data_IF_038403007853
#
_entry.id   IF_038403007853
#
_cell.length_a   1.000
_cell.length_b   1.000
_cell.length_c   1.000
_cell.angle_alpha   90.00
_cell.angle_beta   90.00
_cell.angle_gamma   90.00
#
_symmetry.space_group_name_H-M   'P 1'
#
loop_
_entity.id
_entity.type
_entity.pdbx_description
1 polymer ?
#
# COMPACT_ATOMS: atom_id res chain seq x y z
N UNK A 1 23.55 11.97 7.95
CA UNK A 1 22.69 13.51 7.54
C UNK A 1 23.68 14.40 6.82
N UNK A 2 25.25 14.85 8.01
CA UNK A 2 26.01 15.52 7.29
C UNK A 2 27.31 15.93 6.25
N UNK A 3 26.89 14.82 5.62
CA UNK A 3 27.61 14.73 4.51
C UNK A 3 26.66 15.03 3.11
N UNK A 4 25.90 15.46 3.45
CA UNK A 4 25.02 15.77 1.58
C UNK A 4 24.34 17.52 2.26
N UNK A 5 24.64 18.84 1.27
CA UNK A 5 23.81 19.56 1.59
C UNK A 5 22.81 19.40 1.31
N UNK A 6 22.10 18.77 0.91
CA UNK A 6 20.23 18.66 1.61
C UNK A 6 19.98 17.36 2.55
N UNK A 7 20.74 17.76 3.51
CA UNK A 7 20.56 16.47 4.53
C UNK A 7 19.03 17.06 4.95
N UNK A 8 18.39 17.71 4.90
CA UNK A 8 16.86 17.96 5.33
C UNK A 8 15.20 17.53 4.57
N UNK A 9 16.31 17.01 3.06
CA UNK A 9 14.97 16.12 2.43
C UNK A 9 14.79 15.09 2.89
N UNK A 10 15.72 14.50 4.20
CA UNK A 10 14.94 13.06 4.52
C UNK A 10 14.15 13.52 5.33
N UNK A 11 13.84 14.29 6.46
CA UNK A 11 12.89 15.04 7.28
C UNK A 11 11.99 15.46 6.43
N UNK A 12 11.93 16.00 5.64
CA UNK A 12 10.93 16.57 4.95
C UNK A 12 9.68 15.01 4.00
N UNK A 13 10.60 14.30 3.57
CA UNK A 13 10.20 13.43 2.96
C UNK A 13 9.26 12.51 4.17
N UNK A 14 10.03 12.04 5.63
CA UNK A 14 9.28 11.52 6.60
C UNK A 14 8.26 12.83 7.10
N UNK A 15 8.43 13.87 7.13
CA UNK A 15 6.91 14.73 7.94
C UNK A 15 5.84 14.67 6.72
N UNK A 16 6.12 14.40 5.26
CA UNK A 16 5.01 14.77 4.44
C UNK A 16 4.72 13.38 4.21
N UNK A 17 5.39 12.36 4.34
CA UNK A 17 4.34 11.08 4.38
C UNK A 17 3.18 10.61 5.44
N UNK A 18 3.90 11.63 6.91
CA UNK A 18 2.97 11.15 7.89
C UNK A 18 1.71 12.40 7.76
N UNK A 19 1.87 13.87 6.72
CA UNK A 19 0.94 14.66 6.43
C UNK A 19 0.30 14.33 5.38
N UNK A 20 0.41 13.10 4.65
CA UNK A 20 0.09 12.54 3.58
C UNK A 20 -1.16 11.52 4.07
N UNK A 21 -0.67 10.19 5.07
CA UNK A 21 -1.68 9.98 5.56
C UNK A 21 -2.89 10.38 6.05
N UNK A 22 -1.88 11.65 7.31
CA UNK A 22 -3.17 12.17 7.54
C UNK A 22 -4.39 12.76 7.09
N UNK A 23 -3.74 13.57 6.18
CA UNK A 23 -4.90 14.49 5.24
C UNK A 23 -5.68 13.49 4.16
N UNK A 24 -5.05 12.00 4.03
CA UNK A 24 -5.83 11.55 3.27
C UNK A 24 -7.15 11.01 3.90
N UNK A 25 -6.94 11.11 5.37
CA UNK A 25 -7.91 10.30 6.78
C UNK A 25 -8.90 11.45 6.28
N UNK A 26 -8.85 12.81 6.69
CA UNK A 26 -9.51 13.37 6.92
C UNK A 26 -10.51 14.19 5.69
N UNK A 27 -9.58 13.58 4.71
CA UNK A 27 -10.38 13.85 3.06
C UNK A 27 -11.58 12.59 2.82
N UNK A 28 -11.24 11.13 3.65
CA UNK A 28 -12.31 10.49 3.45
C UNK A 28 -13.13 10.49 4.78
N UNK A 29 -12.56 11.08 5.78
CA UNK A 29 -13.97 11.45 6.50
C UNK A 29 -14.70 12.63 5.95
N UNK A 30 -14.01 13.44 5.42
CA UNK A 30 -15.04 14.48 4.80
C UNK A 30 -15.66 14.35 4.56
N UNK A 31 -15.50 13.14 3.13
CA UNK A 31 -16.14 12.57 2.01
C UNK A 31 -17.17 11.87 2.63
N UNK A 32 -17.28 10.96 3.84
CA UNK A 32 -18.31 10.13 4.43
C UNK A 32 -19.47 11.11 4.96
N UNK A 33 -18.77 12.23 5.47
CA UNK A 33 -19.73 12.72 6.40
C UNK A 33 -20.41 14.14 5.47
N UNK A 34 -19.87 14.75 4.78
CA UNK A 34 -20.28 15.37 3.32
C UNK A 34 -21.29 14.62 2.45
N UNK A 35 -21.55 12.85 2.38
CA UNK A 35 -22.48 12.15 1.68
C UNK A 35 -21.79 12.09 0.51
N UNK A 36 -20.42 12.96 -0.41
CA UNK A 36 -20.23 12.88 -1.47
C UNK A 36 -19.76 11.88 -2.21
N UNK A 37 -19.87 10.40 -1.48
CA UNK A 37 -20.08 9.51 -2.01
C UNK A 37 -21.19 8.95 -2.84
N UNK A 38 -22.20 9.54 -2.70
CA UNK A 38 -23.42 9.06 -2.74
C UNK A 38 -23.46 9.38 -4.58
N UNK A 39 -24.74 8.32 -5.66
CA UNK A 39 -24.82 8.23 -6.88
C UNK A 39 -24.58 9.64 -7.23
N UNK A 40 -24.28 10.28 -8.60
CA UNK A 40 -23.33 9.31 -9.21
C UNK A 40 -21.98 8.57 -9.18
N UNK A 41 -21.19 9.10 -7.85
CA UNK A 41 -19.53 9.16 -7.49
C UNK A 41 -19.52 7.65 -6.85
N UNK A 42 -20.15 6.73 -6.78
CA UNK A 42 -19.93 5.54 -6.27
C UNK A 42 -19.05 4.96 -6.08
N UNK A 43 -18.43 4.93 -8.30
CA UNK A 43 -17.48 4.13 -8.60
C UNK A 43 -15.85 5.05 -8.09
N UNK A 44 -16.16 6.48 -7.88
CA UNK A 44 -14.94 6.99 -7.14
C UNK A 44 -14.55 7.12 -5.96
N UNK A 45 -15.60 6.92 -5.26
CA UNK A 45 -15.16 6.36 -3.96
C UNK A 45 -14.44 4.97 -3.56
N UNK A 46 -14.94 3.78 -4.56
CA UNK A 46 -14.08 2.92 -4.49
C UNK A 46 -12.60 3.09 -4.81
N UNK A 47 -12.50 3.85 -5.80
CA UNK A 47 -10.95 4.26 -6.17
C UNK A 47 -10.35 4.99 -5.10
N UNK A 48 -11.26 5.87 -4.26
CA UNK A 48 -10.62 6.77 -2.85
C UNK A 48 -10.10 5.87 -1.93
N UNK A 49 -11.06 4.63 -1.83
CA UNK A 49 -10.76 3.49 -0.87
C UNK A 49 -9.30 2.51 -1.26
N UNK A 50 -9.40 2.63 -2.35
CA UNK A 50 -8.09 1.81 -2.89
C UNK A 50 -7.23 2.56 -2.94
N UNK A 51 -7.00 4.06 -3.26
CA UNK A 51 -5.95 4.69 -3.08
C UNK A 51 -5.62 5.49 -1.60
N UNK A 52 -6.18 5.21 -0.66
CA UNK A 52 -5.85 5.08 0.83
C UNK A 52 -5.47 3.79 1.31
N UNK A 53 -6.00 2.56 1.01
CA UNK A 53 -4.81 1.42 0.99
C UNK A 53 -3.41 1.85 0.22
N UNK A 54 -3.55 2.13 -0.82
CA UNK A 54 -2.11 2.03 -1.54
C UNK A 54 -1.11 2.92 -0.96
N UNK A 55 -2.13 4.19 -0.27
CA UNK A 55 -1.56 5.18 0.43
C UNK A 55 -0.42 4.52 1.79
N UNK A 56 -1.53 3.69 2.69
CA UNK A 56 -0.75 3.04 3.51
C UNK A 56 0.14 2.06 3.16
N UNK A 57 -0.32 0.98 2.47
CA UNK A 57 1.24 0.64 1.81
C UNK A 57 2.38 0.89 1.32
N UNK A 58 2.20 2.21 0.70
CA UNK A 58 3.60 3.51 0.87
C UNK A 58 4.03 3.30 2.20
N UNK A 59 3.55 4.09 2.77
CA UNK A 59 4.02 3.99 3.98
C UNK A 59 4.69 2.73 4.72
N UNK A 60 4.14 1.65 4.44
CA UNK A 60 4.57 0.17 4.83
C UNK A 60 6.10 0.17 4.40
N UNK A 61 5.59 0.15 3.38
CA UNK A 61 7.07 -0.66 2.06
C UNK A 61 8.25 0.46 2.76
N UNK A 62 8.26 2.02 2.29
CA UNK A 62 8.73 3.08 3.23
C UNK A 62 9.54 2.70 4.55
N UNK A 63 8.89 2.40 5.03
CA UNK A 63 9.39 2.04 6.70
C UNK A 63 10.48 0.93 6.86
N UNK A 64 10.39 0.28 5.72
CA UNK A 64 11.89 -0.38 5.43
C UNK A 64 13.21 0.04 5.24
N UNK A 65 13.36 1.15 4.40
CA UNK A 65 13.93 1.28 4.22
C UNK A 65 15.36 1.85 5.01
N UNK A 66 15.18 2.82 5.93
CA UNK A 66 15.91 2.62 6.79
C UNK A 66 16.90 2.19 7.53
N UNK A 67 16.82 0.74 7.36
CA UNK A 67 17.03 -0.39 8.09
C UNK A 67 17.57 -0.52 9.60
N UNK A 68 16.97 0.09 9.85
CA UNK A 68 17.15 0.20 11.62
C UNK A 68 16.33 -1.11 11.92
N UNK A 69 16.72 -1.33 13.31
CA UNK A 69 16.48 -2.64 14.56
C UNK A 69 14.48 -2.53 13.93
N UNK A 70 13.72 -1.17 14.49
CA UNK A 70 12.19 -0.98 14.36
C UNK A 70 11.64 -1.35 12.92
N UNK A 71 12.45 -0.86 12.36
CA UNK A 71 12.21 -1.51 10.44
C UNK A 71 11.82 -2.69 10.34
N UNK A 72 13.29 -3.53 10.64
CA UNK A 72 13.05 -4.93 10.45
C UNK A 72 11.72 -5.62 11.33
N UNK A 73 11.65 -5.43 12.26
CA UNK A 73 10.59 -5.89 13.37
C UNK A 73 9.25 -5.81 12.51
N UNK A 74 9.25 -4.22 12.28
CA UNK A 74 7.92 -4.01 11.89
C UNK A 74 7.69 -4.86 10.38
N UNK A 75 8.46 -5.00 9.24
CA UNK A 75 8.87 -5.88 8.04
C UNK A 75 8.38 -7.52 8.54
N UNK A 76 8.91 -8.08 9.79
CA UNK A 76 8.91 -9.11 10.24
C UNK A 76 7.45 -9.25 10.17
N UNK A 77 7.13 -8.45 11.55
CA UNK A 77 5.75 -8.55 11.72
C UNK A 77 4.84 -8.96 10.61
N UNK A 78 4.97 -7.76 10.17
CA UNK A 78 3.75 -7.49 8.73
C UNK A 78 3.78 -8.67 7.48
N UNK A 79 4.75 -8.88 6.84
CA UNK A 79 5.10 -10.00 6.30
C UNK A 79 4.16 -11.55 6.81
N UNK A 80 4.90 -11.63 8.14
CA UNK A 80 4.32 -12.61 8.38
C UNK A 80 2.60 -12.79 9.27
N UNK A 81 2.21 -11.77 8.66
CA UNK A 81 0.46 -11.46 8.96
C UNK A 81 0.46 -11.82 7.80
N UNK A 82 0.82 -11.35 6.18
CA UNK A 82 0.45 -11.64 4.88
C UNK A 82 0.47 -13.22 4.82
N UNK A 83 1.05 -14.19 5.60
CA UNK A 83 0.90 -15.74 5.51
C UNK A 83 -0.55 -16.37 5.43
N UNK A 84 -1.18 -15.65 6.24
CA UNK A 84 -2.42 -15.82 6.53
C UNK A 84 -3.82 -14.95 5.72
N UNK A 85 -3.20 -14.31 4.12
CA UNK A 85 -4.31 -13.84 3.02
C UNK A 85 -4.89 -15.05 2.49
N UNK A 86 -6.34 -14.91 2.47
CA UNK A 86 -7.38 -15.71 2.58
C UNK A 86 -6.82 -16.56 1.32
N UNK A 87 -6.76 -16.24 0.03
CA UNK A 87 -6.00 -17.00 -1.42
C UNK A 87 -4.54 -17.06 -1.64
N UNK A 88 -4.11 -16.16 -1.29
CA UNK A 88 -2.44 -16.30 -1.67
C UNK A 88 -1.55 -16.68 -0.43
N UNK A 89 -1.68 -16.47 1.01
CA UNK A 89 -1.06 -16.74 1.79
C UNK A 89 -1.21 -18.34 1.92
N UNK A 90 -0.20 -19.29 2.25
CA UNK A 90 -0.37 -20.53 2.29
C UNK A 90 -1.02 -21.23 3.81
N UNK A 91 -0.93 -20.19 4.75
CA UNK A 91 -1.68 -19.96 5.75
C UNK A 91 -2.94 -19.87 5.55
N UNK A 92 -3.58 -19.43 4.73
CA UNK A 92 -4.87 -18.83 4.33
C UNK A 92 -5.64 -20.06 4.17
N UNK A 93 -7.37 -19.65 4.67
CA UNK A 93 -8.39 -20.69 4.72
C UNK A 93 -9.05 -21.08 3.37
N UNK A 94 -8.47 -19.79 2.69
CA UNK A 94 -8.99 -20.56 0.49
C UNK A 94 -7.43 -20.82 -0.17
N UNK A 95 -6.58 -21.23 0.65
CA UNK A 95 -5.13 -21.73 -0.02
C UNK A 95 -5.27 -22.81 -0.76
N UNK A 96 -6.09 -23.87 -0.54
CA UNK A 96 -6.70 -25.31 -0.99
C UNK A 96 -7.60 -24.98 -1.94
N UNK A 97 -8.21 -23.84 -2.44
CA UNK A 97 -9.08 -23.89 -3.61
C UNK A 97 -7.70 -23.43 -5.09
N UNK A 98 -6.30 -23.31 -4.70
CA UNK A 98 -5.73 -23.01 -5.50
C UNK A 98 -4.74 -24.49 -5.56
N UNK A 99 -4.89 -25.42 -5.36
CA UNK A 99 -4.61 -26.80 -5.54
C UNK A 99 -5.03 -27.24 -6.74
N UNK A 100 -4.26 -27.73 -7.37
CA UNK A 100 -4.34 -28.63 -8.65
C UNK A 100 -4.10 -29.97 -8.63
N UNK A 101 -5.66 -30.76 -8.53
CA UNK A 101 -5.01 -32.50 -7.65
C UNK A 101 -4.08 -31.99 -6.65
N UNK A 102 -2.73 -33.09 -6.75
CA UNK A 102 -2.10 -33.02 -5.75
C UNK A 102 -0.71 -31.45 -5.55
N UNK A 103 -0.55 -30.86 -6.86
CA UNK A 103 -0.02 -29.85 -6.94
C UNK A 103 -0.45 -28.84 -5.66
N UNK A 104 -0.15 -28.45 -4.81
CA UNK A 104 0.17 -26.78 -4.36
C UNK A 104 0.42 -25.83 -4.88
N UNK A 105 -0.23 -25.00 -5.65
CA UNK A 105 0.26 -23.45 -5.94
C UNK A 105 0.62 -23.09 -5.11
N UNK A 106 -0.11 -22.59 -3.84
CA UNK A 106 0.14 -21.82 -2.55
C UNK A 106 1.22 -22.17 -1.87
N UNK A 107 2.38 -22.44 -1.97
CA UNK A 107 3.07 -23.13 -0.41
C UNK A 107 4.09 -22.22 0.08
N UNK A 108 5.17 -22.40 1.08
CA UNK A 108 5.46 -21.86 1.44
C UNK A 108 7.07 -20.93 1.14
N UNK A 109 7.30 -21.56 -0.55
CA UNK A 109 8.02 -21.07 -1.22
C UNK A 109 8.04 -19.95 -2.52
N UNK A 110 6.35 -19.95 -2.84
CA UNK A 110 5.18 -19.22 -3.70
C UNK A 110 4.12 -18.35 -3.17
N UNK A 111 3.99 -18.46 -1.83
CA UNK A 111 2.71 -17.41 -1.02
C UNK A 111 3.57 -15.85 -1.24
N UNK A 112 2.57 -15.38 -0.96
CA UNK A 112 2.55 -13.93 -0.94
C UNK A 112 3.64 -13.14 0.36
N UNK A 113 4.22 -13.82 1.73
CA UNK A 113 5.23 -13.59 2.24
C UNK A 113 6.53 -13.71 1.30
N UNK A 114 6.80 -15.06 0.73
CA UNK A 114 7.58 -15.47 -0.25
C UNK A 114 8.21 -14.40 -1.20
N UNK A 115 7.12 -13.45 -1.82
CA UNK A 115 7.22 -12.78 -3.08
C UNK A 115 6.89 -11.09 -2.23
N UNK A 116 6.87 -11.22 -1.41
CA UNK A 116 7.50 -9.89 -0.71
C UNK A 116 8.96 -9.88 -0.18
N UNK A 117 9.42 -11.09 0.56
CA UNK A 117 10.22 -10.98 1.15
C UNK A 117 11.51 -11.46 0.22
N UNK A 118 11.15 -12.15 -1.04
CA UNK A 118 12.56 -12.84 -2.14
C UNK A 118 13.39 -13.92 -1.28
N UNK A 119 12.74 -14.38 -0.40
CA UNK A 119 14.02 -15.06 0.77
C UNK A 119 12.51 -16.08 1.86
N UNK A 120 13.25 -16.77 2.19
CA UNK A 120 12.34 -17.29 3.73
C UNK A 120 12.76 -16.43 5.38
N UNK A 121 13.67 -15.76 4.70
CA UNK A 121 14.06 -14.69 6.02
C UNK A 121 13.80 -13.22 5.32
N UNK A 122 13.90 -12.28 6.21
CA UNK A 122 14.04 -10.98 6.10
C UNK A 122 15.43 -10.61 5.75
N UNK A 123 15.92 -9.91 4.76
CA UNK A 123 17.22 -10.01 4.32
C UNK A 123 17.51 -8.92 2.88
N UNK A 124 18.93 -9.01 2.42
CA UNK A 124 19.25 -8.10 1.58
C UNK A 124 18.48 -7.73 0.13
N UNK A 125 17.45 -9.38 -0.27
CA UNK A 125 16.91 -9.58 -1.16
C UNK A 125 15.53 -9.02 -0.95
N UNK A 126 14.94 -8.85 0.29
CA UNK A 126 13.60 -7.76 0.50
C UNK A 126 14.00 -6.58 0.53
N UNK A 127 15.23 -6.11 1.05
CA UNK A 127 15.65 -4.28 0.63
C UNK A 127 15.07 -4.04 -0.65
N UNK A 128 15.64 -5.06 -1.38
CA UNK A 128 15.91 -4.51 -3.00
C UNK A 128 14.14 -4.71 -3.30
N UNK A 129 13.88 -5.05 -2.47
CA UNK A 129 12.45 -5.60 -3.25
C UNK A 129 11.58 -4.63 -2.45
N UNK A 130 11.50 -4.07 -1.60
CA UNK A 130 10.97 -3.00 -0.83
C UNK A 130 11.65 -1.66 -1.53
N UNK A 131 12.26 -1.66 -1.58
CA UNK A 131 13.40 -0.56 -2.78
C UNK A 131 12.14 -0.06 -4.14
N UNK A 132 12.11 -1.17 -4.94
CA UNK A 132 11.46 -1.29 -6.26
C UNK A 132 9.73 -1.09 -6.32
N UNK A 133 9.41 -1.68 -5.16
CA UNK A 133 7.80 -1.53 -4.87
C UNK A 133 7.63 -0.30 -4.10
N UNK A 134 8.66 0.05 -3.61
CA UNK A 134 8.03 1.97 -2.81
C UNK A 134 8.83 2.70 -3.56
N UNK A 135 9.46 2.65 -4.35
CA UNK A 135 10.08 4.44 -5.60
C UNK A 135 9.67 3.64 -6.69
N UNK A 136 9.11 2.79 -7.10
CA UNK A 136 8.80 2.80 -8.57
C UNK A 136 7.28 2.29 -8.68
N UNK A 137 7.17 0.66 -8.37
CA UNK A 137 5.81 -0.13 -8.55
C UNK A 137 4.47 0.67 -8.08
N UNK A 138 4.37 0.98 -6.47
CA UNK A 138 3.49 1.06 -6.15
C UNK A 138 3.06 3.03 -6.41
N UNK A 139 3.91 3.85 -6.24
CA UNK A 139 4.19 5.06 -6.24
C UNK A 139 3.41 5.00 -8.27
N UNK A 140 3.49 4.33 -9.33
CA UNK A 140 3.43 4.48 -10.48
C UNK A 140 1.80 3.93 -10.68
N UNK A 141 1.12 2.74 -9.64
CA UNK A 141 -0.14 2.35 -9.56
C UNK A 141 -0.67 3.23 -9.25
N UNK A 142 -0.45 3.74 -7.96
CA UNK A 142 -1.12 5.49 -7.43
C UNK A 142 -0.98 6.32 -8.70
N UNK A 143 -0.42 6.44 -9.32
CA UNK A 143 -0.40 7.67 -9.79
C UNK A 143 -1.52 7.24 -11.17
N UNK A 144 -1.56 6.29 -11.81
CA UNK A 144 -2.53 5.56 -12.68
C UNK A 144 -4.03 5.73 -11.93
N UNK A 145 -4.14 5.54 -10.54
CA UNK A 145 -5.59 5.50 -9.76
C UNK A 145 -5.59 6.86 -9.93
N UNK A 146 -4.73 8.01 -9.31
CA UNK A 146 -5.13 9.26 -9.13
C UNK A 146 -5.29 9.96 -9.89
N UNK A 147 -5.00 9.31 -11.22
CA UNK A 147 -5.50 10.17 -12.90
C UNK A 147 -6.90 9.83 -13.12
N UNK A 148 -7.53 8.28 -12.78
CA UNK A 148 -8.85 7.84 -12.77
C UNK A 148 -9.82 8.50 -11.72
N UNK A 149 -8.93 8.65 -10.36
CA UNK A 149 -9.84 9.91 -9.48
C UNK A 149 -10.11 10.93 -10.29
N UNK A 150 -8.81 11.62 -10.07
CA UNK A 150 -9.50 13.42 -10.63
C UNK A 150 -9.90 13.18 -11.89
N UNK A 151 -10.17 12.45 -13.11
CA UNK A 151 -10.90 12.32 -14.48
C UNK A 151 -12.28 12.38 -13.80
N UNK A 152 -12.58 11.45 -12.84
CA UNK A 152 -13.90 10.98 -12.64
C UNK A 152 -14.47 11.92 -11.94
N UNK A 153 -13.92 12.64 -10.94
CA UNK A 153 -14.42 14.17 -10.18
C UNK A 153 -14.88 14.97 -11.16
N UNK A 154 -14.22 15.02 -12.51
CA UNK A 154 -14.12 16.19 -13.05
C UNK A 154 -15.53 15.88 -14.03
N UNK A 155 -15.54 14.11 -14.44
CA UNK A 155 -16.90 13.33 -15.15
C UNK A 155 -18.24 14.17 -14.68
N UNK A 156 -17.73 13.47 -13.13
CA UNK A 156 -19.20 13.52 -12.26
C UNK A 156 -19.83 15.11 -12.62
N UNK A 157 -19.26 15.99 -12.96
CA UNK A 157 -20.02 17.66 -12.23
C UNK A 157 -18.96 18.04 -11.31
N UNK A 158 -18.07 17.39 -11.01
CA UNK A 158 -16.92 18.72 -9.74
C UNK A 158 -17.66 18.01 -8.79
N UNK A 159 -17.32 19.46 -7.54
CA UNK A 159 -17.73 18.91 -6.11
C UNK A 159 -19.03 18.65 -5.96
N UNK A 160 -19.36 17.94 -5.06
CA UNK A 160 -21.22 17.81 -4.42
C UNK A 160 -21.45 19.25 -4.06
N UNK A 161 -22.80 19.07 -4.04
CA UNK A 161 -23.31 20.46 -3.64
C UNK A 161 -23.14 20.40 -2.37
N UNK A 162 -24.01 22.16 -1.18
CA UNK A 162 -23.74 21.52 -0.01
C UNK A 162 -25.43 20.74 0.64
N UNK A 163 -24.86 20.70 1.39
CA UNK A 163 -25.74 19.75 2.22
C UNK A 163 -27.01 20.45 2.64
#
# INVERSE_FOLDING_TARGET
TEQVPLGMMRELHRWAAHAMVLTVWLHMLRVFMTGSYKPPREFNWGVGVLLMTLTLFLSFTGYLLPWDQLAIWAVTVGTNMARAHPFIGHEGPGASLLAIGDINLVHMGSDVRFALLGGRFVGEATLLRFYVLHCIAVPFIAMIFMAVHFWRIRKDGGISGPL
#
